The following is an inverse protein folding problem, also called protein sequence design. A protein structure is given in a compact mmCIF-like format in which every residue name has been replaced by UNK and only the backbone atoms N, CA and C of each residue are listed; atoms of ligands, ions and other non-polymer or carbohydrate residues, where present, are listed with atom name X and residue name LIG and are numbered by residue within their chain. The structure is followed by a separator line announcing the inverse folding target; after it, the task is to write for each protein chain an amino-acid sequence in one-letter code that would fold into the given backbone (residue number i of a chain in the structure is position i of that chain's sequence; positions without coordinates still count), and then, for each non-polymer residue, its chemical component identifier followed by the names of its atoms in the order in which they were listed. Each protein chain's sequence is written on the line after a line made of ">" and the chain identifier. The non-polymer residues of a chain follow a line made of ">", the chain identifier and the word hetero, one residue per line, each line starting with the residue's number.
data_IF_953133789416
#
_entry.id   IF_953133789416
#
_cell.length_a   1.000
_cell.length_b   1.000
_cell.length_c   1.000
_cell.angle_alpha   90.00
_cell.angle_beta   90.00
_cell.angle_gamma   90.00
#
_symmetry.space_group_name_H-M   'P 1'
#
loop_
_entity.id
_entity.type
_entity.pdbx_description
1 polymer ?
#
# COMPACT_ATOMS: atom_id res chain seq x y z
N UNK A 1 -42.37 12.96 -29.95
CA UNK A 1 -41.46 13.41 -29.93
C UNK A 1 -40.34 12.61 -28.63
N UNK A 2 -39.48 12.52 -29.46
CA UNK A 2 -38.16 12.15 -28.10
C UNK A 2 -37.76 13.45 -27.71
N UNK A 3 -37.43 13.35 -26.33
CA UNK A 3 -35.77 13.57 -26.00
C UNK A 3 -35.63 13.66 -24.05
N UNK A 4 -35.42 12.51 -23.44
CA UNK A 4 -34.32 12.56 -23.01
C UNK A 4 -34.45 13.05 -21.63
N UNK A 5 -34.21 12.45 -20.20
CA UNK A 5 -33.00 11.92 -19.68
C UNK A 5 -32.18 12.73 -18.71
N UNK A 6 -32.96 13.21 -17.27
CA UNK A 6 -32.67 13.24 -16.24
C UNK A 6 -32.04 12.06 -15.39
N UNK A 7 -30.67 11.70 -15.85
CA UNK A 7 -29.54 11.05 -15.39
C UNK A 7 -29.14 12.00 -14.31
N UNK A 8 -29.32 11.81 -13.24
CA UNK A 8 -29.00 12.60 -11.90
C UNK A 8 -27.37 12.05 -12.02
N UNK A 9 -26.53 13.25 -12.13
CA UNK A 9 -25.26 12.57 -11.95
C UNK A 9 -25.20 12.85 -10.15
N UNK A 10 -24.80 11.30 -10.45
CA UNK A 10 -24.51 10.54 -9.16
C UNK A 10 -23.49 12.06 -8.62
N UNK A 11 -23.19 12.32 -7.30
CA UNK A 11 -22.29 13.12 -6.87
C UNK A 11 -20.86 12.17 -6.74
N UNK A 12 -20.22 12.10 -7.72
CA UNK A 12 -19.21 11.04 -7.47
C UNK A 12 -18.22 10.99 -6.50
N UNK A 13 -18.62 11.50 -5.03
CA UNK A 13 -17.97 11.54 -3.78
C UNK A 13 -16.12 11.00 -4.71
N UNK A 14 -14.99 11.67 -3.89
CA UNK A 14 -13.53 11.57 -3.90
C UNK A 14 -13.28 9.77 -4.27
N UNK A 15 -13.48 9.49 -4.91
CA UNK A 15 -12.60 7.73 -5.00
C UNK A 15 -11.69 7.50 -4.72
N UNK A 16 -10.82 8.14 -3.80
CA UNK A 16 -9.82 7.43 -3.19
C UNK A 16 -10.02 7.82 -1.92
N UNK A 17 -10.86 8.37 -1.36
CA UNK A 17 -11.54 8.22 0.09
C UNK A 17 -11.95 6.80 0.75
N UNK A 18 -10.85 6.52 2.10
CA UNK A 18 -11.15 5.04 2.64
C UNK A 18 -12.43 5.52 2.75
N UNK A 19 -13.43 3.99 2.30
CA UNK A 19 -14.81 3.71 2.87
C UNK A 19 -15.45 3.34 4.08
N UNK A 20 -14.00 2.82 4.58
CA UNK A 20 -14.72 2.10 6.03
C UNK A 20 -13.23 1.62 6.64
N UNK A 21 -13.00 1.18 7.82
CA UNK A 21 -12.01 1.18 8.50
C UNK A 21 -10.77 -0.45 8.16
N UNK A 22 -11.39 -1.26 7.06
CA UNK A 22 -10.69 -2.13 6.68
C UNK A 22 -9.46 -1.52 5.64
N UNK A 23 -10.20 -0.39 4.80
CA UNK A 23 -9.31 0.42 3.71
C UNK A 23 -8.67 1.56 4.64
N UNK A 24 -9.45 1.59 5.49
CA UNK A 24 -8.11 2.28 6.63
C UNK A 24 -6.86 1.74 7.10
N UNK A 25 -7.27 0.73 7.58
CA UNK A 25 -6.61 -0.10 7.97
C UNK A 25 -5.07 -0.87 6.95
N UNK A 26 -5.79 -1.26 5.58
CA UNK A 26 -5.07 -1.19 4.13
C UNK A 26 -4.05 0.07 3.80
N UNK A 27 -4.50 1.45 3.79
CA UNK A 27 -4.01 2.55 3.92
C UNK A 27 -2.68 2.53 4.93
N UNK A 28 -2.85 1.89 6.33
CA UNK A 28 -1.81 2.06 7.26
C UNK A 28 -0.61 1.65 6.70
N UNK A 29 -0.50 0.47 6.10
CA UNK A 29 -0.04 -0.40 5.59
C UNK A 29 1.58 0.36 4.53
N UNK A 30 1.09 1.46 3.93
CA UNK A 30 1.57 1.88 3.01
C UNK A 30 1.59 3.50 3.43
N UNK A 31 1.32 3.75 4.36
CA UNK A 31 0.89 4.93 5.08
C UNK A 31 2.59 6.09 5.07
N UNK A 32 3.41 5.04 5.15
CA UNK A 32 4.78 5.65 5.16
C UNK A 32 5.55 6.14 3.71
N UNK A 33 5.19 5.35 2.61
CA UNK A 33 5.52 5.22 1.33
C UNK A 33 4.69 6.63 0.55
N UNK A 34 2.92 6.61 0.83
CA UNK A 34 2.40 7.51 0.59
C UNK A 34 3.13 9.16 0.82
N UNK A 35 2.74 9.01 2.35
CA UNK A 35 4.01 10.47 2.63
C UNK A 35 5.45 10.71 2.19
N UNK A 36 6.02 9.70 2.48
CA UNK A 36 7.48 10.17 1.46
C UNK A 36 7.44 10.69 -0.08
N UNK A 37 6.45 10.09 -1.12
CA UNK A 37 5.97 10.18 -2.43
C UNK A 37 5.18 11.73 -2.37
N UNK A 38 5.34 12.57 -1.08
CA UNK A 38 4.68 13.52 -1.51
C UNK A 38 2.75 13.57 -1.39
N UNK A 39 2.73 12.28 -1.40
CA UNK A 39 1.56 12.19 -1.15
C UNK A 39 0.42 12.38 -0.18
N UNK A 40 -0.46 12.25 -0.04
CA UNK A 40 -1.41 12.09 1.40
C UNK A 40 -2.18 10.48 2.00
N UNK A 41 -1.60 10.40 2.59
CA UNK A 41 -1.72 9.14 3.10
C UNK A 41 -3.36 8.99 3.84
N UNK A 42 -3.86 9.90 3.70
CA UNK A 42 -5.67 9.85 4.01
C UNK A 42 -6.40 8.92 2.96
N UNK A 43 -5.42 8.94 1.84
CA UNK A 43 -6.34 8.36 0.35
C UNK A 43 -5.54 7.48 -0.14
N UNK A 44 -6.30 6.66 -1.08
CA UNK A 44 -5.91 5.52 -1.51
C UNK A 44 -4.58 6.50 -2.53
N UNK A 45 -3.40 5.04 -2.27
CA UNK A 45 -1.80 5.34 -3.25
C UNK A 45 -1.90 7.11 -2.70
N UNK A 46 -1.93 7.73 -1.82
CA UNK A 46 -1.81 8.87 -1.58
C UNK A 46 -2.00 9.83 -2.56
N UNK A 47 -3.28 9.86 -2.86
CA UNK A 47 -3.66 10.73 -4.07
C UNK A 47 -5.27 11.20 -3.74
N UNK A 48 -5.40 12.48 -3.65
CA UNK A 48 -6.73 12.97 -3.30
C UNK A 48 -7.83 13.45 -4.35
N UNK A 49 -7.56 12.51 -5.39
CA UNK A 49 -8.10 12.55 -6.36
C UNK A 49 -8.32 11.17 -7.58
N UNK A 50 -9.40 10.37 -8.24
CA UNK A 50 -9.38 9.44 -9.24
C UNK A 50 -9.22 10.11 -10.36
N UNK A 51 -8.45 10.77 -11.19
CA UNK A 51 -8.83 11.36 -12.16
C UNK A 51 -7.98 11.09 -13.23
N UNK A 52 -8.09 11.45 -14.65
CA UNK A 52 -7.53 11.16 -15.54
C UNK A 52 -5.40 11.40 -15.35
N UNK A 53 -5.15 12.42 -15.04
CA UNK A 53 -3.68 12.82 -14.47
C UNK A 53 -3.16 11.73 -13.42
N UNK A 54 -3.96 11.90 -12.53
CA UNK A 54 -3.28 10.90 -11.13
C UNK A 54 -2.93 9.54 -11.33
N UNK A 55 -4.11 8.85 -12.36
CA UNK A 55 -3.79 7.51 -12.84
C UNK A 55 -3.24 7.42 -13.73
N UNK A 56 -2.52 8.59 -15.01
CA UNK A 56 -1.36 8.33 -15.42
C UNK A 56 -0.16 8.32 -14.65
N UNK A 57 -0.03 9.20 -13.52
CA UNK A 57 1.33 9.58 -12.85
C UNK A 57 1.37 8.17 -12.21
N UNK A 58 0.21 7.41 -11.91
CA UNK A 58 0.34 6.02 -11.08
C UNK A 58 0.97 4.80 -12.09
N UNK A 59 0.47 4.63 -13.29
CA UNK A 59 0.99 4.06 -14.37
C UNK A 59 2.30 4.28 -14.60
N UNK A 60 2.79 5.41 -14.79
CA UNK A 60 4.42 5.76 -14.86
C UNK A 60 4.98 5.47 -14.31
N UNK A 61 4.82 5.67 -12.90
CA UNK A 61 5.32 4.86 -11.50
C UNK A 61 5.41 3.19 -11.94
N UNK A 62 4.27 2.62 -11.73
CA UNK A 62 4.20 1.21 -12.13
C UNK A 62 4.88 0.76 -13.04
N UNK A 63 5.37 1.33 -14.40
CA UNK A 63 5.82 0.88 -15.01
C UNK A 63 7.42 1.10 -15.09
N UNK A 64 7.68 2.22 -14.55
CA UNK A 64 9.03 2.69 -14.31
C UNK A 64 9.45 1.62 -13.56
N UNK A 65 9.41 1.83 -12.25
CA UNK A 65 9.88 0.89 -11.05
C UNK A 65 9.31 -0.50 -10.89
N UNK A 66 8.21 -0.88 -11.01
CA UNK A 66 7.83 -2.80 -11.20
C UNK A 66 7.49 -2.71 -12.73
N UNK A 67 8.12 -2.52 -13.41
CA UNK A 67 7.21 -3.11 -15.03
C UNK A 67 6.01 -3.68 -15.16
N UNK A 68 5.23 -2.69 -13.93
CA UNK A 68 3.75 -3.14 -14.45
C UNK A 68 3.08 -1.94 -15.56
N UNK A 69 2.50 -3.07 -16.61
CA UNK A 69 1.64 -2.24 -17.26
C UNK A 69 0.18 -2.73 -17.42
N UNK A 70 -0.11 -3.29 -16.91
CA UNK A 70 -1.89 -3.80 -16.99
C UNK A 70 -2.01 -4.72 -15.64
N UNK A 71 -3.24 -5.28 -15.55
CA UNK A 71 -4.02 -6.00 -14.47
C UNK A 71 -3.10 -7.28 -14.59
N UNK A 72 -2.91 -7.94 -15.23
CA UNK A 72 -1.87 -9.35 -14.89
C UNK A 72 -0.93 -9.27 -14.22
N UNK A 73 0.25 -8.45 -14.77
CA UNK A 73 1.64 -7.75 -14.31
C UNK A 73 1.31 -7.53 -12.84
N UNK A 74 -0.18 -6.58 -12.98
CA UNK A 74 -0.17 -6.32 -11.11
C UNK A 74 -0.11 -7.60 -10.29
N UNK A 75 -0.88 -8.48 -10.86
CA UNK A 75 -1.45 -9.43 -9.71
C UNK A 75 0.01 -10.42 -9.84
N UNK A 76 0.50 -10.51 -11.11
CA UNK A 76 1.95 -11.19 -10.91
C UNK A 76 2.92 -10.83 -9.87
N UNK A 77 3.25 -9.72 -9.95
CA UNK A 77 4.02 -9.03 -8.92
C UNK A 77 3.66 -8.41 -7.57
N UNK A 78 2.32 -8.83 -7.26
CA UNK A 78 1.77 -9.15 -5.93
C UNK A 78 2.07 -10.13 -5.46
N UNK A 79 1.92 -11.37 -5.98
CA UNK A 79 2.55 -12.60 -6.03
C UNK A 79 3.66 -13.09 -5.80
N UNK A 80 4.53 -12.10 -6.38
CA UNK A 80 6.15 -12.21 -6.25
C UNK A 80 6.46 -11.98 -4.86
N UNK A 81 5.94 -10.63 -4.05
CA UNK A 81 6.20 -9.76 -3.36
C UNK A 81 5.70 -10.65 -2.08
N UNK A 82 4.48 -11.80 -2.39
CA UNK A 82 3.74 -12.30 -0.89
C UNK A 82 4.71 -13.61 -1.46
N UNK A 83 5.26 -13.97 -2.00
CA UNK A 83 6.02 -16.07 -2.14
C UNK A 83 6.05 -16.33 -1.52
N UNK A 84 7.06 -15.85 0.15
CA UNK A 84 7.30 -16.36 1.32
C UNK A 84 6.41 -16.86 1.98
N UNK A 85 5.34 -16.58 2.04
CA UNK A 85 4.08 -16.72 2.68
C UNK A 85 3.35 -17.60 2.23
N UNK A 86 3.03 -18.20 0.93
CA UNK A 86 2.19 -19.22 0.49
C UNK A 86 2.22 -20.42 1.35
N UNK A 87 1.39 -21.09 1.19
CA UNK A 87 0.57 -22.20 2.18
C UNK A 87 1.97 -22.96 1.49
N UNK A 88 2.22 -23.97 2.60
CA UNK A 88 3.27 -24.66 2.83
C UNK A 88 4.99 -24.57 2.93
N UNK A 89 5.31 -23.38 3.07
CA UNK A 89 6.70 -23.44 3.34
C UNK A 89 6.59 -22.87 4.85
N UNK A 90 7.46 -23.29 5.52
CA UNK A 90 7.86 -22.11 6.71
C UNK A 90 8.64 -20.92 6.64
N UNK A 91 7.96 -20.03 7.18
CA UNK A 91 9.07 -18.54 6.79
C UNK A 91 10.21 -18.80 8.29
N UNK A 92 11.01 -18.31 7.67
CA UNK A 92 12.54 -18.05 8.77
C UNK A 92 12.04 -16.89 9.51
N UNK A 93 12.65 -17.09 10.72
CA UNK A 93 12.59 -15.69 11.40
C UNK A 93 13.27 -14.70 10.57
N UNK A 94 14.27 -14.97 10.34
CA UNK A 94 15.18 -13.73 9.92
C UNK A 94 14.09 -13.16 8.36
N UNK A 95 13.43 -14.00 7.78
CA UNK A 95 12.65 -13.33 6.54
C UNK A 95 11.10 -12.68 7.14
N UNK A 96 10.35 -13.06 8.06
CA UNK A 96 9.45 -12.30 9.04
C UNK A 96 10.33 -10.56 9.24
N UNK A 97 11.44 -10.68 10.18
CA UNK A 97 11.96 -9.56 10.57
C UNK A 97 12.04 -8.70 9.65
N UNK A 98 12.44 -8.95 8.50
CA UNK A 98 12.34 -7.99 7.14
C UNK A 98 11.49 -7.22 6.20
N UNK A 99 10.28 -9.41 6.01
CA UNK A 99 9.53 -8.96 4.97
C UNK A 99 8.27 -8.31 5.10
N UNK A 100 8.14 -7.54 6.17
CA UNK A 100 6.67 -6.50 5.68
C UNK A 100 7.21 -5.00 4.92
N UNK A 101 8.53 -4.65 4.09
CA UNK A 101 8.98 -3.96 3.21
C UNK A 101 7.97 -5.01 2.19
N UNK A 102 7.88 -6.32 1.43
CA UNK A 102 7.39 -6.66 0.48
C UNK A 102 5.77 -6.33 0.90
N UNK A 103 5.31 -7.05 1.83
CA UNK A 103 3.53 -6.73 2.34
C UNK A 103 3.28 -5.31 2.08
N UNK A 104 3.80 -4.62 2.77
CA UNK A 104 3.56 -3.19 2.67
C UNK A 104 3.75 -2.64 0.84
N UNK A 105 4.55 -3.05 0.59
CA UNK A 105 4.57 -2.82 -1.14
C UNK A 105 3.33 -3.62 -2.10
N UNK A 106 3.30 -4.38 -1.72
CA UNK A 106 2.21 -5.20 -2.20
C UNK A 106 0.54 -4.70 -2.17
N UNK A 107 0.33 -3.97 -1.27
CA UNK A 107 -0.62 -3.57 -0.62
C UNK A 107 -1.02 -2.00 -1.50
N UNK A 108 0.65 -1.09 -1.54
CA UNK A 108 1.12 -0.13 -2.39
C UNK A 108 0.57 -0.21 -4.03
N UNK A 109 0.92 -1.30 -4.15
CA UNK A 109 0.77 -1.41 -6.06
C UNK A 109 -0.38 -1.79 -6.28
N UNK A 110 -1.12 -2.26 -5.34
CA UNK A 110 -2.95 -2.34 -5.93
C UNK A 110 -3.79 -1.35 -5.35
N UNK A 111 -3.07 -0.22 -4.15
CA UNK A 111 -3.40 0.89 -4.41
C UNK A 111 -3.33 1.92 -5.81
N UNK A 112 -2.24 1.74 -5.81
CA UNK A 112 -1.52 2.69 -7.45
C UNK A 112 -2.46 1.67 -8.36
N UNK A 113 -2.82 0.32 -8.66
CA UNK A 113 -3.06 -0.11 -9.56
C UNK A 113 -4.52 0.25 -10.03
N UNK A 114 -5.21 0.52 -8.49
CA UNK A 114 -7.08 1.15 -8.65
C UNK A 114 -7.13 2.38 -9.22
N UNK A 115 -5.91 3.38 -8.53
CA UNK A 115 -5.89 4.89 -9.00
C UNK A 115 -5.67 5.22 -10.86
N UNK A 116 -4.55 4.07 -10.68
CA UNK A 116 -4.43 3.85 -12.32
C UNK A 116 -5.27 3.09 -13.60
N UNK A 117 -6.12 2.60 -12.50
CA UNK A 117 -7.10 2.17 -13.32
C UNK A 117 -6.76 1.08 -13.93
N UNK A 118 -6.11 0.16 -13.23
CA UNK A 118 -6.08 -1.18 -14.03
C UNK A 118 -7.12 -1.99 -13.04
N UNK A 119 -7.45 -1.91 -11.78
CA UNK A 119 -8.17 -2.83 -11.33
C UNK A 119 -9.13 -2.44 -10.32
N UNK A 120 -10.45 -2.65 -10.34
CA UNK A 120 -11.86 -2.21 -9.70
C UNK A 120 -11.46 -1.93 -8.10
N UNK A 121 -11.79 -1.12 -7.62
CA UNK A 121 -12.16 -0.81 -6.02
C UNK A 121 -12.15 -2.23 -5.44
N UNK A 122 -13.14 -2.85 -5.47
CA UNK A 122 -13.22 -4.42 -5.06
C UNK A 122 -11.98 -5.49 -4.70
N UNK A 123 -11.33 -5.47 -5.89
CA UNK A 123 -10.31 -5.99 -5.75
C UNK A 123 -8.91 -5.51 -5.62
N UNK A 124 -9.13 -4.25 -5.23
CA UNK A 124 -8.20 -3.63 -4.80
C UNK A 124 -7.96 -4.12 -3.20
N UNK A 125 -9.54 -3.51 -2.70
CA UNK A 125 -9.69 -4.31 -1.66
C UNK A 125 -9.49 -5.67 -0.47
N UNK A 126 -9.92 -6.34 -1.44
CA UNK A 126 -9.85 -7.95 -1.21
C UNK A 126 -8.48 -8.44 -1.37
N UNK A 127 -7.64 -8.39 -2.11
CA UNK A 127 -6.28 -8.69 -2.18
C UNK A 127 -5.90 -7.85 -1.30
N UNK A 128 -5.55 -7.10 -1.02
CA UNK A 128 -5.01 -6.02 0.13
C UNK A 128 -5.48 -6.27 1.70
N UNK A 129 -6.40 -7.34 1.86
CA UNK A 129 -7.16 -7.79 2.91
C UNK A 129 -6.89 -9.11 3.05
N UNK A 130 -6.31 -9.89 2.00
CA UNK A 130 -5.73 -10.94 2.10
C UNK A 130 -4.37 -11.03 2.53
N UNK A 131 -3.24 -9.91 1.93
CA UNK A 131 -2.08 -9.86 2.38
C UNK A 131 -2.05 -9.34 4.15
N UNK A 132 -3.29 -8.22 4.21
CA UNK A 132 -3.48 -7.86 5.59
C UNK A 132 -3.45 -9.09 6.55
N UNK A 133 -4.15 -10.20 6.07
CA UNK A 133 -4.15 -11.60 6.86
C UNK A 133 -3.14 -12.17 7.37
N UNK A 134 -2.08 -11.99 6.13
CA UNK A 134 -0.69 -12.53 6.15
C UNK A 134 -0.03 -11.90 7.51
N UNK A 135 -0.50 -10.52 7.05
CA UNK A 135 0.58 -9.52 8.35
C UNK A 135 0.14 -9.57 9.59
N UNK A 136 -1.26 -10.47 9.72
CA UNK A 136 -2.22 -10.29 11.25
C UNK A 136 -1.40 -11.62 12.02
N UNK A 137 -1.02 -12.74 10.87
CA UNK A 137 -0.41 -13.89 11.53
C UNK A 137 0.87 -13.97 11.87
N UNK A 138 2.15 -13.06 11.16
CA UNK A 138 3.34 -12.83 11.48
C UNK A 138 3.51 -11.48 12.43
N UNK A 139 3.25 -10.62 12.36
CA UNK A 139 2.57 -9.57 12.71
C UNK A 139 2.33 -9.27 14.29
N UNK A 140 2.12 -8.69 14.96
CA UNK A 140 1.49 -8.53 16.29
C UNK A 140 0.81 -7.38 16.59
N UNK A 141 1.16 -6.24 15.89
CA UNK A 141 0.79 -4.44 16.31
C UNK A 141 1.67 -3.87 14.79
N UNK A 142 1.08 -2.80 14.84
CA UNK A 142 1.63 -1.92 13.84
C UNK A 142 3.16 -1.22 14.20
N UNK A 143 3.42 -1.40 15.58
CA UNK A 143 4.92 -1.18 15.78
C UNK A 143 5.91 -2.27 15.18
N UNK A 144 5.22 -3.59 15.52
CA UNK A 144 6.11 -4.55 15.01
C UNK A 144 6.15 -4.62 13.52
N UNK A 145 4.73 -4.41 12.33
CA UNK A 145 4.74 -4.33 11.17
C UNK A 145 6.20 -3.12 10.60
N UNK A 146 6.09 -1.94 11.53
CA UNK A 146 6.65 -0.88 10.94
C UNK A 146 8.26 -1.22 11.44
N UNK A 147 8.71 -1.92 12.24
CA UNK A 147 10.00 -2.36 12.57
C UNK A 147 10.54 -2.69 11.54
N UNK A 148 9.63 -4.04 11.05
CA UNK A 148 9.92 -5.13 10.28
C UNK A 148 10.34 -4.28 8.79
N UNK A 149 9.29 -3.26 8.81
CA UNK A 149 9.60 -2.62 6.78
C UNK A 149 11.03 -1.97 6.99
N UNK A 150 11.05 -0.80 8.00
CA UNK A 150 12.22 -0.49 8.23
C UNK A 150 13.48 -1.32 8.05
N UNK A 151 13.13 -2.62 8.79
CA UNK A 151 14.65 -3.34 8.39
C UNK A 151 14.68 -3.86 7.04
N UNK A 152 13.39 -3.97 6.58
CA UNK A 152 13.32 -4.78 5.02
C UNK A 152 13.89 -3.31 4.13
N UNK A 153 13.67 -1.72 4.54
CA UNK A 153 14.18 -0.87 3.62
C UNK A 153 15.61 -0.63 3.81
N UNK A 154 16.41 -0.86 5.05
CA UNK A 154 17.57 -0.78 5.26
C UNK A 154 18.04 -1.59 4.58
N UNK A 155 17.97 -3.11 4.39
CA UNK A 155 18.57 -4.41 3.89
C UNK A 155 18.64 -3.67 2.41
N UNK A 156 17.38 -3.77 1.65
CA UNK A 156 17.38 -2.95 0.11
C UNK A 156 17.94 -2.10 0.19
N UNK A 157 18.35 -1.40 0.97
CA UNK A 157 18.66 0.20 0.25
C UNK A 157 20.07 0.40 0.45
N UNK A 158 20.37 -0.62 1.36
CA UNK A 158 22.06 -0.74 1.77
C UNK A 158 23.18 -1.77 0.47
N UNK A 159 21.91 -2.66 -0.58
CA UNK A 159 21.92 -3.35 -1.69
C UNK A 159 22.35 -2.56 -2.87
N UNK A 160 21.97 -0.85 -3.12
CA UNK A 160 21.60 -0.23 -4.01
C UNK A 160 23.40 0.68 -3.56
N UNK A 161 24.10 0.67 -2.87
CA UNK A 161 25.25 1.50 -2.39
C UNK A 161 24.97 2.64 -2.39
N UNK A 162 26.25 3.65 -2.80
CA UNK A 162 25.79 5.61 -2.37
C UNK A 162 26.50 5.46 -0.71
N UNK A 163 25.55 6.68 -0.57
CA UNK A 163 25.44 6.97 0.72
C UNK A 163 23.92 6.63 1.37
N UNK A 164 23.51 6.22 1.65
CA UNK A 164 22.24 5.54 2.27
C UNK A 164 21.99 5.51 3.34
N UNK A 165 23.01 6.12 4.28
CA UNK A 165 22.67 6.80 5.61
C UNK A 165 21.42 7.64 6.03
N UNK A 166 21.26 8.53 4.89
CA UNK A 166 20.22 10.03 5.02
C UNK A 166 19.07 9.80 4.58
N UNK A 167 19.25 8.49 3.80
CA UNK A 167 18.00 8.07 3.27
C UNK A 167 16.94 7.21 4.47
N UNK A 168 17.93 6.54 4.73
CA UNK A 168 17.30 5.38 5.65
C UNK A 168 16.88 6.34 6.93
N UNK A 169 17.60 7.24 7.60
CA UNK A 169 17.33 8.00 8.66
C UNK A 169 15.94 8.79 8.35
N UNK A 170 15.78 8.92 7.54
CA UNK A 170 14.59 9.69 6.64
C UNK A 170 13.71 9.04 7.04
N UNK A 171 13.58 8.36 6.51
CA UNK A 171 12.47 7.10 6.31
C UNK A 171 12.49 6.28 7.86
N UNK A 172 13.28 6.29 8.58
CA UNK A 172 13.10 5.83 9.98
C UNK A 172 12.31 6.76 10.66
N UNK A 173 12.26 8.42 10.58
CA UNK A 173 11.71 9.36 11.26
C UNK A 173 10.46 9.35 11.05
N UNK A 174 10.43 9.80 9.48
CA UNK A 174 8.41 8.98 8.74
C UNK A 174 7.93 8.22 9.62
N UNK A 175 8.63 7.49 9.37
CA UNK A 175 7.86 5.55 9.71
C UNK A 175 7.46 5.67 11.74
N UNK A 176 8.24 6.49 12.03
CA UNK A 176 8.13 6.69 13.85
C UNK A 176 7.27 7.59 14.27
N UNK A 177 7.26 8.63 13.10
CA UNK A 177 6.21 9.64 13.39
C UNK A 177 4.93 9.73 13.08
N UNK A 178 4.87 8.81 11.90
CA UNK A 178 3.55 8.50 11.62
C UNK A 178 3.09 7.26 12.17
N UNK A 179 3.80 6.44 13.12
CA UNK A 179 3.53 5.66 13.87
C UNK A 179 3.21 5.84 15.09
N UNK A 180 3.53 6.98 15.83
CA UNK A 180 3.23 7.28 17.03
C UNK A 180 2.33 8.74 16.80
N UNK A 181 1.72 8.78 15.82
CA UNK A 181 0.77 9.82 15.94
C UNK A 181 -0.60 9.19 16.07
N UNK A 182 -1.37 9.80 17.23
CA UNK A 182 -2.87 9.35 17.93
C UNK A 182 -3.75 9.53 16.97
N UNK A 183 -3.73 10.70 15.91
CA UNK A 183 -4.92 10.17 14.53
C UNK A 183 -4.06 9.77 13.73
N UNK A 184 -2.70 9.12 13.58
CA UNK A 184 -2.07 8.93 12.47
C UNK A 184 -3.06 7.34 11.42
N UNK A 185 -1.75 7.18 10.98
CA UNK A 185 -2.32 5.72 9.97
C UNK A 185 -2.26 4.44 10.43
N UNK A 186 -1.68 4.38 11.82
CA UNK A 186 -1.90 3.49 12.81
C UNK A 186 -3.13 3.65 13.87
N UNK A 187 -3.63 4.20 13.93
CA UNK A 187 -5.29 4.68 14.50
C UNK A 187 -5.73 3.11 14.92
N UNK A 188 -6.28 2.79 13.41
CA UNK A 188 -7.05 1.74 13.42
C UNK A 188 -6.42 0.39 14.37
N UNK A 189 -7.93 -0.55 14.98
CA UNK A 189 -7.04 -1.54 15.51
C UNK A 189 -6.41 -2.51 14.88
N UNK A 190 -5.07 -2.79 15.44
CA UNK A 190 -4.35 -3.85 14.57
C UNK A 190 -5.18 -4.87 14.16
N UNK A 191 -5.61 -5.82 15.41
CA UNK A 191 -6.44 -6.81 15.56
C UNK A 191 -8.28 -6.71 14.06
N UNK A 192 -8.21 -5.74 13.79
CA UNK A 192 -9.14 -5.76 12.71
C UNK A 192 -10.01 -6.75 12.17
N UNK A 193 -10.81 -7.12 11.97
CA UNK A 193 -11.38 -8.21 11.09
C UNK A 193 -11.12 -7.84 9.51
N UNK A 194 -10.12 -8.61 9.21
CA UNK A 194 -10.10 -8.14 7.72
C UNK A 194 -10.71 -8.84 6.42
#
# INVERSE_FOLDING_TARGET
>A
MALFGLFGKKESGNETVPQNDVEKWILGTYAMWAAYADGDWHYIAGSTEKNKQEGASMRVILRRDWEISNKTALFDMVDYLTALYCEGTDCEAEDIASGAWDLCRACQILGMGFVGGYIERQEMVQKSAEIGRVMQKYYHSWAELYDSYIKGYRDWRAEQGGDAQKDIEARETLCRDLRNDPNGPCSVPWDLKL
#
